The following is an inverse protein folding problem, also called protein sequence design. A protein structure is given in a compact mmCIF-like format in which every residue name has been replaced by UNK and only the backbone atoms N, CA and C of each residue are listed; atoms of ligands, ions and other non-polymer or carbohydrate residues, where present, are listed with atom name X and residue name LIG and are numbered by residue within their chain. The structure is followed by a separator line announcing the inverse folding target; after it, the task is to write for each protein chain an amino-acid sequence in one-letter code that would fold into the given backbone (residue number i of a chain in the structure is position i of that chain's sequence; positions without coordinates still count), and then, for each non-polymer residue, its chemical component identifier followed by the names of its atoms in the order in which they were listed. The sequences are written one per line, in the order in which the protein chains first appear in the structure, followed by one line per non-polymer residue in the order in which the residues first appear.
data_IF_475208374705
#
_entry.id   IF_475208374705
#
_cell.length_a   1.000
_cell.length_b   1.000
_cell.length_c   1.000
_cell.angle_alpha   90.00
_cell.angle_beta   90.00
_cell.angle_gamma   90.00
#
_symmetry.space_group_name_H-M   'P 1'
#
loop_
_entity.id
_entity.type
_entity.pdbx_description
1 polymer ?
#
# COMPACT_ATOMS: atom_id res chain seq x y z
N UNK A 1 -12.48 -30.26 19.41
CA UNK A 1 -11.05 -29.67 18.63
C UNK A 1 -10.57 -28.67 19.09
N UNK A 2 -9.82 -28.36 19.10
CA UNK A 2 -8.95 -27.74 19.27
C UNK A 2 -8.47 -26.74 17.93
N UNK A 3 -9.43 -25.29 18.12
CA UNK A 3 -8.98 -24.45 16.58
C UNK A 3 -6.95 -24.31 16.83
N UNK A 4 -6.87 -25.27 15.61
CA UNK A 4 -5.53 -24.53 15.17
C UNK A 4 -5.10 -23.12 15.46
N UNK A 5 -4.29 -22.77 16.49
CA UNK A 5 -4.30 -21.32 16.17
C UNK A 5 -3.33 -20.94 15.16
N UNK A 6 -4.36 -19.96 13.84
CA UNK A 6 -3.94 -19.62 13.19
C UNK A 6 -2.38 -18.36 13.39
N UNK A 7 -1.44 -18.59 12.75
CA UNK A 7 -0.29 -18.25 12.72
C UNK A 7 -0.31 -17.07 11.52
N UNK A 8 -0.20 -15.67 12.05
CA UNK A 8 0.05 -15.21 13.83
C UNK A 8 -1.29 -14.68 13.93
N UNK A 9 -1.27 -15.00 15.03
CA UNK A 9 -2.60 -14.86 16.27
C UNK A 9 -2.77 -13.00 16.17
N UNK A 10 -3.96 -12.94 16.85
CA UNK A 10 -4.91 -11.75 16.73
C UNK A 10 -4.33 -10.87 18.26
N UNK A 11 -3.23 -11.62 18.97
CA UNK A 11 -2.37 -11.30 19.97
C UNK A 11 -0.87 -10.35 19.55
N UNK A 12 -0.79 -11.56 18.50
CA UNK A 12 1.07 -11.35 17.77
C UNK A 12 0.63 -10.24 16.81
N UNK A 13 -0.58 -9.68 16.13
CA UNK A 13 -1.30 -9.06 14.73
C UNK A 13 -1.05 -7.57 15.60
N UNK A 14 -1.46 -7.86 16.86
CA UNK A 14 -2.06 -6.21 18.33
C UNK A 14 -0.53 -6.02 18.39
N UNK A 15 0.80 -7.02 18.55
CA UNK A 15 1.55 -6.46 19.10
C UNK A 15 2.52 -5.62 18.31
N UNK A 16 2.72 -6.43 16.98
CA UNK A 16 3.41 -5.65 15.63
C UNK A 16 2.68 -4.27 15.18
N UNK A 17 1.50 -4.18 15.38
CA UNK A 17 0.55 -3.00 15.39
C UNK A 17 1.22 -2.04 16.12
N UNK A 18 1.31 -2.07 17.21
CA UNK A 18 1.65 -1.71 18.04
C UNK A 18 3.37 -0.94 18.09
N UNK A 19 3.93 -1.85 17.29
CA UNK A 19 5.53 -1.63 17.15
C UNK A 19 5.20 -0.59 15.75
N UNK A 20 4.47 -0.74 14.91
CA UNK A 20 5.05 -0.36 13.84
C UNK A 20 4.36 1.05 13.63
N UNK A 21 3.51 1.40 14.21
CA UNK A 21 2.14 2.70 14.38
C UNK A 21 3.08 3.18 15.83
N UNK A 22 3.55 4.65 15.75
CA UNK A 22 3.71 5.16 17.03
C UNK A 22 3.09 5.35 18.23
N UNK A 23 3.05 5.35 19.54
CA UNK A 23 2.53 5.77 20.31
C UNK A 23 1.85 7.22 20.50
N UNK A 24 0.55 7.50 20.75
CA UNK A 24 0.02 8.89 20.39
C UNK A 24 0.12 9.27 18.91
N UNK A 25 -0.03 8.15 17.74
CA UNK A 25 -0.18 8.62 16.27
C UNK A 25 -1.21 9.20 16.12
N UNK A 26 -0.74 10.59 15.48
CA UNK A 26 -1.81 11.66 14.29
C UNK A 26 -1.12 11.78 13.23
N UNK A 27 -1.66 10.99 12.41
CA UNK A 27 -1.39 10.59 10.83
C UNK A 27 -0.90 12.16 10.24
N UNK A 28 -1.41 13.53 10.08
CA UNK A 28 -1.05 14.59 9.59
C UNK A 28 0.56 15.14 10.49
N UNK A 29 0.91 14.64 11.37
CA UNK A 29 1.93 15.06 12.11
C UNK A 29 2.62 14.50 12.38
N UNK A 30 2.77 13.09 12.89
CA UNK A 30 3.47 11.77 13.51
C UNK A 30 4.76 11.51 12.38
N UNK A 31 5.99 12.27 12.39
CA UNK A 31 7.22 12.12 10.95
C UNK A 31 8.38 11.29 12.18
N UNK A 32 8.05 10.06 12.87
CA UNK A 32 9.25 9.33 13.03
C UNK A 32 10.36 8.44 12.17
N UNK A 33 9.83 8.72 11.19
CA UNK A 33 10.40 8.36 9.81
C UNK A 33 11.25 9.16 9.13
N UNK A 34 11.48 10.44 9.81
CA UNK A 34 11.95 11.73 8.90
C UNK A 34 11.64 11.90 7.25
N UNK A 35 10.51 11.40 7.28
CA UNK A 35 9.76 11.91 5.75
C UNK A 35 9.91 13.53 5.34
N UNK A 36 9.72 13.68 4.13
CA UNK A 36 9.20 14.90 3.63
C UNK A 36 8.20 15.63 3.93
N UNK A 37 7.83 16.52 4.88
CA UNK A 37 6.02 16.79 5.15
C UNK A 37 5.32 16.67 4.15
N UNK A 38 5.70 16.94 2.79
CA UNK A 38 5.01 17.08 1.98
C UNK A 38 4.07 15.16 2.02
N UNK A 39 4.73 14.26 2.34
CA UNK A 39 4.74 13.04 2.28
C UNK A 39 3.48 12.50 3.42
N UNK A 40 3.42 13.25 4.14
CA UNK A 40 2.59 12.82 5.40
C UNK A 40 1.13 12.87 4.97
N UNK A 41 0.45 12.02 6.17
CA UNK A 41 -0.92 12.22 5.18
C UNK A 41 -1.47 13.40 5.46
N UNK A 42 -2.61 13.88 4.55
CA UNK A 42 -3.01 15.13 4.53
C UNK A 42 -4.79 14.92 4.18
N UNK A 43 -5.82 15.69 4.56
CA UNK A 43 -7.14 15.80 4.23
C UNK A 43 -7.14 17.13 3.30
N UNK A 44 -7.82 16.65 1.97
CA UNK A 44 -7.21 17.69 0.90
C UNK A 44 -8.90 17.11 0.37
N UNK A 45 -9.40 18.59 -0.51
CA UNK A 45 -10.55 18.21 -1.36
C UNK A 45 -10.07 18.07 -2.06
N UNK A 46 -11.46 16.78 -2.45
CA UNK A 46 -11.48 15.90 -3.81
C UNK A 46 -11.47 16.64 -5.19
N UNK A 47 -11.09 16.04 -6.06
CA UNK A 47 -11.77 16.68 -7.64
C UNK A 47 -13.33 15.85 -7.75
N UNK A 48 -13.66 17.41 -8.37
CA UNK A 48 -15.16 16.45 -8.24
C UNK A 48 -15.90 15.65 -9.20
N UNK A 49 -16.81 14.67 -8.90
CA UNK A 49 -17.29 13.36 -9.33
C UNK A 49 -16.56 12.30 -9.40
N UNK A 50 -15.73 11.95 -8.01
CA UNK A 50 -15.11 11.11 -7.63
C UNK A 50 -16.08 10.39 -6.95
N UNK A 51 -16.01 9.37 -6.93
CA UNK A 51 -16.61 8.45 -6.36
C UNK A 51 -16.09 7.89 -4.59
N UNK A 52 -16.59 8.37 -3.23
CA UNK A 52 -16.15 7.94 -2.39
C UNK A 52 -15.82 6.16 -1.89
N UNK A 53 -14.85 6.21 -1.46
CA UNK A 53 -14.11 4.84 -1.08
C UNK A 53 -13.51 4.03 -1.90
N UNK A 54 -13.01 4.84 -3.28
CA UNK A 54 -12.30 4.79 -4.00
C UNK A 54 -10.65 5.41 -3.90
N UNK A 55 -9.74 4.48 -4.26
CA UNK A 55 -8.56 4.83 -4.31
C UNK A 55 -7.77 5.81 -5.12
N UNK A 56 -7.16 6.40 -5.59
CA UNK A 56 -7.04 7.25 -6.86
C UNK A 56 -5.14 7.33 -6.59
N UNK A 57 -4.19 6.73 -7.56
CA UNK A 57 -2.72 6.82 -7.10
C UNK A 57 -2.02 7.66 -8.14
N UNK A 58 -1.51 8.81 -8.00
CA UNK A 58 -0.61 9.85 -8.93
C UNK A 58 1.16 9.42 -8.44
N UNK A 59 1.44 8.71 -9.77
CA UNK A 59 2.30 7.93 -10.03
C UNK A 59 3.75 9.24 -9.71
N UNK A 60 3.24 10.37 -10.64
CA UNK A 60 4.12 11.23 -10.88
C UNK A 60 4.10 12.15 -9.67
N UNK A 61 3.16 12.40 -8.83
CA UNK A 61 3.52 13.63 -7.56
C UNK A 61 3.99 12.50 -6.39
N UNK A 62 3.60 11.14 -6.86
CA UNK A 62 4.14 10.22 -5.47
C UNK A 62 2.81 10.50 -4.18
N UNK A 63 1.80 10.42 -4.54
CA UNK A 63 0.15 10.36 -4.04
C UNK A 63 -0.72 9.31 -3.99
N UNK A 64 -1.20 8.42 -2.90
CA UNK A 64 -2.42 7.81 -2.84
C UNK A 64 -3.89 9.04 -2.44
N UNK A 65 -4.95 8.93 -3.09
CA UNK A 65 -6.01 9.18 -2.30
C UNK A 65 -6.55 8.47 -1.97
N UNK A 66 -7.12 8.33 -1.28
CA UNK A 66 -8.69 8.00 -0.46
C UNK A 66 -9.84 8.98 -0.16
N UNK A 67 -10.64 8.62 -1.86
CA UNK A 67 -11.68 9.59 -1.35
C UNK A 67 -12.83 9.29 -0.17
N UNK A 68 -12.96 10.48 0.88
CA UNK A 68 -14.29 10.37 1.62
C UNK A 68 -15.63 11.22 1.01
N UNK A 69 -16.17 10.58 1.78
CA UNK A 69 -17.88 11.75 1.81
C UNK A 69 -17.65 13.07 1.82
N UNK A 70 -18.46 13.68 1.43
CA UNK A 70 -18.55 15.01 1.40
C UNK A 70 -17.48 15.90 0.52
N UNK A 71 -16.60 15.53 -0.20
CA UNK A 71 -15.83 15.83 -1.17
C UNK A 71 -14.36 16.47 -1.18
N UNK A 72 -14.30 15.40 0.17
CA UNK A 72 -12.57 15.44 0.86
C UNK A 72 -12.06 14.16 0.30
N UNK A 73 -10.70 13.75 0.27
CA UNK A 73 -9.54 13.15 0.16
C UNK A 73 -8.73 13.20 1.24
N UNK A 74 -8.50 11.79 1.76
CA UNK A 74 -7.17 11.49 2.45
C UNK A 74 -6.33 11.32 1.52
N UNK A 75 -5.34 11.64 1.50
CA UNK A 75 -3.56 11.89 0.54
C UNK A 75 -2.89 11.14 1.38
N UNK A 76 -2.08 10.44 1.12
CA UNK A 76 -0.93 9.22 1.77
C UNK A 76 0.03 9.79 0.60
N UNK A 77 1.47 9.95 1.35
CA UNK A 77 2.86 9.73 0.41
C UNK A 77 2.82 8.20 0.41
N UNK A 78 3.73 7.87 -1.04
CA UNK A 78 3.76 6.50 -1.61
C UNK A 78 4.78 6.54 -2.31
N UNK A 79 5.25 5.41 -2.39
CA UNK A 79 6.70 5.08 -3.33
C UNK A 79 5.74 4.16 -4.51
N UNK A 80 6.23 4.29 -5.64
CA UNK A 80 5.51 3.25 -7.09
C UNK A 80 6.99 2.37 -7.17
N UNK A 81 6.29 1.52 -8.54
CA UNK A 81 7.57 0.24 -8.81
C UNK A 81 8.88 1.54 -9.65
N UNK A 82 9.56 0.96 -9.50
CA UNK A 82 11.12 1.18 -10.37
C UNK A 82 11.18 1.12 -11.80
N UNK A 83 11.62 1.77 -12.50
CA UNK A 83 11.83 1.74 -14.56
C UNK A 83 10.16 1.51 -14.78
N UNK A 84 10.11 1.10 -15.51
CA UNK A 84 8.94 0.57 -16.40
C UNK A 84 8.11 -0.62 -15.61
N UNK A 85 8.26 -1.13 -14.58
CA UNK A 85 7.14 -2.14 -13.81
C UNK A 85 6.34 -1.42 -12.90
N UNK A 86 6.03 -0.60 -12.83
CA UNK A 86 4.46 0.33 -12.82
C UNK A 86 3.71 0.13 -13.74
N UNK A 87 2.41 -0.38 -13.52
CA UNK A 87 1.19 -0.88 -14.19
C UNK A 87 0.01 -0.02 -14.27
N UNK A 88 -0.02 0.77 -14.35
CA UNK A 88 -0.71 2.09 -14.97
C UNK A 88 -2.47 0.88 -15.21
N UNK A 89 -3.90 1.76 -14.50
CA UNK A 89 -4.63 0.48 -14.87
C UNK A 89 -5.58 0.99 -13.69
N UNK A 90 -7.43 0.53 -14.45
CA UNK A 90 -8.50 0.08 -13.52
C UNK A 90 -8.27 -0.83 -12.59
N UNK A 91 -8.46 -0.72 -11.22
CA UNK A 91 -8.39 -2.32 -10.51
C UNK A 91 -9.75 -2.47 -9.29
N UNK A 92 -9.98 -3.55 -8.87
CA UNK A 92 -11.18 -4.00 -8.11
C UNK A 92 -10.15 -4.25 -7.15
N UNK A 93 -10.50 -3.91 -5.68
CA UNK A 93 -9.67 -4.61 -4.17
C UNK A 93 -10.76 -5.26 -3.85
N UNK A 94 -10.62 -6.52 -4.16
CA UNK A 94 -11.16 -7.47 -4.14
C UNK A 94 -10.85 -8.65 -2.60
N UNK A 95 -9.50 -8.38 -2.05
CA UNK A 95 -8.89 -8.92 -0.91
C UNK A 95 -8.12 -7.91 -0.18
N UNK A 96 -8.09 -7.83 1.16
CA UNK A 96 -7.44 -7.20 2.22
C UNK A 96 -7.13 -8.03 3.03
N UNK A 97 -5.60 -8.29 3.63
CA UNK A 97 -5.30 -8.51 4.53
C UNK A 97 -3.99 -8.00 5.58
N UNK A 98 -4.29 -8.95 6.71
CA UNK A 98 -3.45 -7.75 7.65
C UNK A 98 -2.48 -8.98 8.29
N UNK A 99 -0.47 -8.45 8.14
CA UNK A 99 0.23 -9.40 8.07
C UNK A 99 0.21 -10.16 6.96
N UNK A 100 -0.02 -10.08 5.88
CA UNK A 100 -0.06 -11.09 4.97
C UNK A 100 1.68 -11.94 5.09
N UNK A 101 1.76 -12.97 4.29
CA UNK A 101 3.23 -13.58 3.55
C UNK A 101 3.08 -13.50 2.64
N UNK A 102 4.36 -13.09 2.28
CA UNK A 102 4.94 -12.68 0.97
C UNK A 102 5.73 -14.01 0.19
N UNK A 103 5.50 -13.58 -0.80
CA UNK A 103 6.56 -14.66 -1.63
C UNK A 103 6.62 -13.77 -3.28
N UNK A 104 8.07 -14.09 -3.50
CA UNK A 104 8.39 -13.27 -4.81
C UNK A 104 7.61 -14.54 -5.56
N UNK A 105 7.41 -13.43 -6.93
CA UNK A 105 7.22 -14.24 -8.29
C UNK A 105 8.07 -14.44 -8.98
N UNK A 106 7.99 -15.64 -9.87
CA UNK A 106 8.92 -16.07 -10.63
C UNK A 106 9.64 -15.40 -11.46
N UNK A 107 8.81 -14.26 -12.39
CA UNK A 107 9.58 -13.20 -13.33
C UNK A 107 10.14 -12.07 -11.93
N UNK A 108 9.98 -12.01 -10.89
CA UNK A 108 10.46 -11.39 -9.97
C UNK A 108 12.11 -11.84 -9.55
N UNK A 109 11.97 -13.28 -9.62
CA UNK A 109 13.27 -13.72 -9.11
C UNK A 109 14.01 -14.07 -10.88
N UNK A 110 13.80 -14.13 -11.77
CA UNK A 110 14.16 -14.23 -13.31
C UNK A 110 15.09 -12.88 -13.17
N UNK A 111 13.99 -12.07 -12.82
CA UNK A 111 15.06 -10.63 -13.22
C UNK A 111 15.97 -10.32 -12.24
N UNK A 112 15.86 -10.42 -10.96
CA UNK A 112 16.56 -10.11 -10.14
C UNK A 112 16.89 -11.01 -9.31
N UNK A 113 17.86 -11.73 -9.90
CA UNK A 113 18.56 -13.34 -8.72
C UNK A 113 18.72 -13.11 -7.59
N UNK A 114 20.03 -11.57 -7.35
CA UNK A 114 20.69 -11.37 -6.33
C UNK A 114 19.48 -10.57 -5.61
N UNK A 115 18.54 -10.52 -5.50
CA UNK A 115 17.88 -9.83 -4.55
C UNK A 115 16.84 -10.98 -3.96
N UNK A 116 16.11 -11.63 -4.57
CA UNK A 116 15.06 -13.12 -4.80
C UNK A 116 15.54 -14.44 -4.33
N UNK A 117 16.61 -14.67 -4.59
CA UNK A 117 16.78 -16.23 -4.73
C UNK A 117 16.84 -16.70 -3.28
N UNK A 118 17.49 -16.06 -2.48
CA UNK A 118 17.56 -16.90 -1.36
C UNK A 118 16.55 -16.57 -0.39
N UNK A 119 15.16 -15.78 -0.64
CA UNK A 119 13.66 -15.98 -0.39
C UNK A 119 12.70 -16.29 -1.40
N UNK A 120 13.22 -17.10 -2.05
CA UNK A 120 12.26 -17.92 -3.19
C UNK A 120 10.84 -18.30 -2.87
N UNK A 121 11.44 -19.05 -1.98
CA UNK A 121 10.43 -19.90 -0.74
C UNK A 121 9.18 -18.48 0.42
N UNK A 122 9.39 -17.06 0.01
CA UNK A 122 8.77 -16.55 1.12
C UNK A 122 9.07 -16.03 2.08
N UNK A 123 8.43 -14.73 2.43
CA UNK A 123 8.46 -14.54 4.09
C UNK A 123 7.22 -14.30 4.68
N UNK A 124 7.68 -14.90 6.01
CA UNK A 124 6.45 -14.87 7.05
C UNK A 124 6.32 -13.86 7.45
N UNK A 125 4.41 -13.75 7.79
CA UNK A 125 4.22 -12.42 8.56
C UNK A 125 5.35 -11.81 9.64
N UNK A 126 4.91 -10.78 9.47
CA UNK A 126 5.93 -9.78 10.52
C UNK A 126 6.42 -8.37 9.98
N UNK A 127 7.51 -7.22 10.70
CA UNK A 127 7.42 -6.56 10.82
C UNK A 127 8.36 -6.23 9.67
N UNK A 128 9.39 -7.32 9.25
CA UNK A 128 10.42 -7.05 8.39
C UNK A 128 9.41 -7.88 6.67
N UNK A 129 8.46 -8.21 7.07
CA UNK A 129 7.93 -8.93 6.01
C UNK A 129 7.93 -7.74 4.59
N UNK A 130 7.98 -7.99 3.38
CA UNK A 130 8.12 -7.12 2.17
C UNK A 130 6.47 -6.49 1.91
N UNK A 131 5.59 -6.91 2.21
CA UNK A 131 4.45 -6.66 2.46
C UNK A 131 3.86 -5.82 3.24
N UNK A 132 4.75 -5.77 4.50
CA UNK A 132 4.42 -5.27 6.42
C UNK A 132 3.24 -5.35 6.66
N UNK A 133 2.73 -4.53 7.25
CA UNK A 133 1.38 -4.64 7.94
C UNK A 133 0.18 -4.93 7.47
N UNK A 134 0.07 -4.13 6.25
CA UNK A 134 -1.22 -4.40 5.21
C UNK A 134 -1.35 -4.63 4.27
N UNK A 135 -2.02 -5.50 3.71
CA UNK A 135 -2.10 -5.61 1.85
C UNK A 135 -3.52 -5.56 1.19
N UNK A 136 -3.05 -4.74 0.27
CA UNK A 136 -5.03 -4.38 -0.82
C UNK A 136 -4.65 -5.10 -1.61
N UNK A 137 -5.41 -6.09 -1.58
CA UNK A 137 -4.90 -7.49 -3.29
C UNK A 137 -5.46 -6.45 -4.57
N UNK A 138 -5.48 -6.01 -6.04
CA UNK A 138 -5.64 -5.86 -6.62
C UNK A 138 -5.84 -6.41 -7.86
N UNK A 139 -7.13 -6.46 -8.62
CA UNK A 139 -7.94 -7.76 -8.99
C UNK A 139 -7.82 -6.82 -10.53
N UNK A 140 -8.13 -7.03 -11.53
CA UNK A 140 -8.95 -7.24 -12.94
C UNK A 140 -9.89 -8.61 -13.25
N UNK A 141 -11.01 -8.13 -13.22
CA UNK A 141 -12.40 -8.90 -13.26
C UNK A 141 -12.10 -10.04 -12.00
N UNK A 142 -11.93 -11.54 -12.00
CA UNK A 142 -11.72 -12.08 -11.20
C UNK A 142 -10.08 -13.04 -11.14
N UNK A 143 -9.40 -12.22 -11.86
CA UNK A 143 -7.87 -12.43 -11.91
C UNK A 143 -6.95 -11.64 -11.01
N UNK A 144 -6.50 -12.28 -10.01
CA UNK A 144 -5.36 -11.53 -9.11
C UNK A 144 -4.42 -11.14 -9.72
N UNK A 145 -3.97 -9.77 -9.99
CA UNK A 145 -2.74 -8.86 -10.92
C UNK A 145 -1.54 -9.43 -9.93
N UNK A 146 -1.39 -9.98 -9.16
CA UNK A 146 -0.33 -9.69 -8.25
C UNK A 146 0.47 -8.44 -7.61
N UNK A 147 -0.11 -7.08 -7.82
CA UNK A 147 -0.68 -6.09 -7.89
C UNK A 147 -0.83 -5.92 -6.59
N UNK A 148 -0.33 -5.15 -5.25
CA UNK A 148 -0.62 -4.68 -3.95
C UNK A 148 -0.51 -2.79 -3.70
N UNK A 149 -1.56 -2.50 -2.97
CA UNK A 149 -1.33 -1.15 -2.21
C UNK A 149 -0.82 -2.00 -0.87
N UNK A 150 0.35 -1.86 -0.26
CA UNK A 150 1.11 -2.08 0.94
C UNK A 150 1.21 -1.76 1.46
N UNK A 151 1.89 -2.28 3.14
CA UNK A 151 3.33 -1.31 3.98
C UNK A 151 4.55 -1.97 3.68
N UNK A 152 5.70 -1.51 3.85
CA UNK A 152 6.75 -1.55 3.87
C UNK A 152 7.57 -1.30 5.09
N UNK A 153 8.48 -1.85 5.73
CA UNK A 153 9.80 -1.99 6.19
C UNK A 153 10.65 -1.17 6.41
N UNK A 154 10.79 -0.65 4.88
CA UNK A 154 11.31 0.74 4.30
C UNK A 154 11.16 2.26 4.05
N UNK A 155 10.75 2.82 5.29
CA UNK A 155 9.43 4.16 5.25
C UNK A 155 10.31 4.98 3.89
N UNK A 156 11.74 5.13 4.39
CA UNK A 156 12.23 5.98 3.39
C UNK A 156 12.26 5.83 1.81
N UNK A 157 11.81 5.02 1.30
CA UNK A 157 11.46 4.30 0.04
C UNK A 157 10.07 5.60 -0.57
N UNK A 158 9.33 5.92 0.75
CA UNK A 158 8.44 6.57 0.15
C UNK A 158 8.95 8.41 -0.87
N UNK A 159 8.06 8.77 -1.43
CA UNK A 159 8.40 9.33 -2.35
C UNK A 159 9.14 9.22 -3.90
N UNK A 160 9.56 7.65 -4.09
CA UNK A 160 10.41 7.40 -4.92
C UNK A 160 9.71 6.24 -5.40
N UNK A 161 10.52 5.53 -6.96
CA UNK A 161 10.59 4.47 -7.59
C UNK A 161 11.41 3.34 -6.60
N UNK A 162 10.77 2.86 -5.89
CA UNK A 162 11.35 1.64 -4.78
C UNK A 162 10.80 -0.05 -5.22
N UNK A 163 9.47 -0.39 -5.72
CA UNK A 163 8.61 -1.52 -5.95
C UNK A 163 9.60 -2.30 -6.88
N UNK A 164 8.68 -3.53 -7.27
CA UNK A 164 8.65 -4.53 -8.54
C UNK A 164 7.40 -4.48 -9.13
N UNK A 165 6.59 -3.32 -8.45
CA UNK A 165 5.09 -3.17 -9.07
C UNK A 165 4.10 -2.64 -8.21
N UNK A 166 4.50 -2.71 -7.44
CA UNK A 166 3.14 -2.51 -6.09
C UNK A 166 3.91 -1.39 -5.78
N UNK A 167 2.29 -0.74 -4.87
CA UNK A 167 2.23 0.58 -4.34
C UNK A 167 2.65 0.77 -3.25
N UNK A 168 3.82 1.10 -2.38
CA UNK A 168 4.09 1.02 -0.99
C UNK A 168 3.84 2.23 0.02
N UNK A 169 3.03 1.94 0.96
CA UNK A 169 3.27 2.93 1.60
C UNK A 169 3.75 2.87 3.46
N UNK A 170 4.31 3.85 4.20
CA UNK A 170 4.39 3.38 5.78
C UNK A 170 3.49 2.74 6.64
N UNK A 171 3.83 1.78 7.14
CA UNK A 171 3.01 0.70 7.87
C UNK A 171 1.84 1.55 8.49
N UNK A 172 1.89 2.51 9.57
CA UNK A 172 0.90 3.54 10.26
C UNK A 172 0.31 4.17 9.34
N UNK A 173 0.31 4.66 7.99
CA UNK A 173 -0.18 5.04 7.34
C UNK A 173 -1.07 4.18 6.34
N UNK A 174 -0.91 3.06 5.80
CA UNK A 174 -1.77 1.69 5.59
C UNK A 174 -2.34 1.25 6.65
N UNK A 175 -2.29 1.26 7.95
CA UNK A 175 -2.93 0.79 9.23
C UNK A 175 -3.68 1.80 9.24
N UNK A 176 -3.91 3.62 9.00
CA UNK A 176 -4.96 4.53 8.79
C UNK A 176 -6.20 3.91 8.03
N UNK A 177 -5.66 3.91 6.60
CA UNK A 177 -6.42 3.68 5.40
C UNK A 177 -6.64 2.74 5.40
N UNK A 178 -6.47 1.45 5.61
CA UNK A 178 -7.28 0.06 5.96
C UNK A 178 -8.37 -0.10 6.12
N UNK A 179 -8.58 0.13 7.39
CA UNK A 179 -10.03 -0.01 8.06
C UNK A 179 -11.28 0.81 7.44
N UNK A 180 -10.46 1.90 6.37
CA UNK A 180 -11.79 2.84 6.00
C UNK A 180 -11.91 2.08 4.17
N UNK A 181 -11.00 1.05 3.77
CA UNK A 181 -11.25 0.71 2.51
C UNK A 181 -12.28 -0.69 2.38
N UNK A 182 -12.93 -0.68 1.55
CA UNK A 182 -14.22 -1.71 1.31
C UNK A 182 -13.48 -2.88 0.30
N UNK A 183 -13.55 -3.53 0.26
CA UNK A 183 -13.60 -4.90 -0.78
C UNK A 183 -15.33 -4.53 -1.64
N UNK A 184 -14.86 -4.25 -2.93
CA UNK A 184 -15.66 -4.06 -3.85
C UNK A 184 -14.75 -2.65 -4.25
N UNK A 185 -14.16 -1.78 -3.78
CA UNK A 185 -13.62 -0.14 -3.96
C UNK A 185 -12.82 -0.44 -5.49
N UNK A 186 -12.88 0.40 -6.08
CA UNK A 186 -12.21 0.79 -7.10
C UNK A 186 -10.71 1.34 -6.77
N UNK A 187 -9.77 0.77 -7.64
CA UNK A 187 -8.41 1.50 -7.24
C UNK A 187 -7.85 2.14 -8.76
N UNK A 188 -8.14 3.39 -8.84
CA UNK A 188 -7.43 4.09 -10.16
C UNK A 188 -5.66 4.21 -10.44
N UNK A 189 -4.50 3.25 -10.97
CA UNK A 189 -3.59 3.15 -10.94
C UNK A 189 -3.00 4.63 -12.04
N UNK A 190 -2.97 5.78 -12.10
CA UNK A 190 -2.58 6.51 -13.06
C UNK A 190 -1.12 6.21 -14.13
N UNK A 191 -1.53 6.49 -15.13
CA UNK A 191 -0.31 6.68 -16.10
C UNK A 191 0.44 8.07 -15.74
N UNK A 192 1.75 8.46 -15.98
CA UNK A 192 2.26 9.85 -15.73
C UNK A 192 1.65 10.76 -16.24
N UNK A 193 0.98 10.52 -18.06
CA UNK A 193 0.55 11.45 -18.52
C UNK A 193 -1.15 11.99 -17.71
N UNK A 194 -1.86 10.70 -17.45
CA UNK A 194 -3.08 10.94 -16.63
C UNK A 194 -2.92 11.25 -15.36
N UNK A 195 -1.90 11.45 -14.85
CA UNK A 195 -1.70 11.80 -13.27
C UNK A 195 -1.47 13.56 -13.26
N UNK A 196 -0.78 14.14 -14.44
CA UNK A 196 -1.09 15.24 -15.37
C UNK A 196 -2.36 16.05 -14.62
N UNK A 197 -3.03 15.19 -15.92
CA UNK A 197 -4.59 15.84 -16.32
C UNK A 197 -5.44 15.36 -14.75
N UNK A 198 -4.95 14.76 -14.18
CA UNK A 198 -5.96 14.62 -12.80
C UNK A 198 -5.62 15.32 -11.65
N UNK A 199 -4.56 16.37 -11.80
CA UNK A 199 -4.31 17.89 -11.26
C UNK A 199 -5.05 18.94 -11.27
N UNK A 200 -5.02 19.42 -12.76
CA UNK A 200 -5.87 20.43 -13.37
C UNK A 200 -7.43 19.81 -13.28
#
# INVERSE_FOLDING_TARGET
MAFADTWPTEAQKAEWDAQVTPQDYVAETSNPWGLHPRFLPQRVVAKAGLVPGDIHVDAVARYLYHIEEGGTAMRYGVAIARGNLYEPGVYTIKRKVRWPHWQPTQSMINRDPELYADIADGMEPGPENALGSRALYLYVGDRDTLLRIHGTPSPRSIGGRASSGCVRMVMAHINDLYPNVETGSTAYLYSAEDSVTARS
#
